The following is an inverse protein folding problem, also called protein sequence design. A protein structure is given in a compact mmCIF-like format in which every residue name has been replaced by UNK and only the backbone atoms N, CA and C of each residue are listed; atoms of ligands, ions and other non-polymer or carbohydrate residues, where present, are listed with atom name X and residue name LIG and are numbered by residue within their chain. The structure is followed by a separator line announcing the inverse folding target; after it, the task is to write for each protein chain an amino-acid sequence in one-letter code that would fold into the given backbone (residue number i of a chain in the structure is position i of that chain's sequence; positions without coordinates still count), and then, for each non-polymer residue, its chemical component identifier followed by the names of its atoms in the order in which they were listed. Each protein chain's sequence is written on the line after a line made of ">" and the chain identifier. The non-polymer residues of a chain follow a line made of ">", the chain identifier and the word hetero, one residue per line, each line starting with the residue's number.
data_IF_308401150882
#
_entry.id   IF_308401150882
#
_cell.length_a   1.000
_cell.length_b   1.000
_cell.length_c   1.000
_cell.angle_alpha   90.00
_cell.angle_beta   90.00
_cell.angle_gamma   90.00
#
_symmetry.space_group_name_H-M   'P 1'
#
loop_
_entity.id
_entity.type
_entity.pdbx_description
1 polymer ?
#
# COMPACT_ATOMS: atom_id res chain seq x y z
N UNK A 1 -12.28 10.49 0.70
CA UNK A 1 -10.68 10.87 0.18
C UNK A 1 -9.29 10.74 0.91
N UNK A 2 -9.31 11.24 1.88
CA UNK A 2 -8.26 11.14 3.16
C UNK A 2 -7.38 9.67 2.89
N UNK A 3 -8.57 8.77 3.29
CA UNK A 3 -7.58 7.42 3.61
C UNK A 3 -7.15 7.10 2.22
N UNK A 4 -7.85 7.10 0.87
CA UNK A 4 -7.20 7.21 -0.51
C UNK A 4 -5.86 7.71 -0.83
N UNK A 5 -5.50 8.88 -0.50
CA UNK A 5 -4.65 9.55 -0.63
C UNK A 5 -3.55 8.94 0.86
N UNK A 6 -4.00 8.94 1.53
CA UNK A 6 -2.87 8.15 3.05
C UNK A 6 -2.05 6.85 2.11
N UNK A 7 -3.51 6.11 1.66
CA UNK A 7 -2.50 4.93 0.82
C UNK A 7 -1.84 5.09 0.38
N UNK A 8 -1.85 6.08 -1.37
CA UNK A 8 -1.32 6.74 -2.01
C UNK A 8 0.22 6.83 -1.52
N UNK A 9 0.44 7.59 -0.74
CA UNK A 9 1.71 8.32 -0.26
C UNK A 9 2.28 7.22 0.59
N UNK A 10 1.72 6.33 1.40
CA UNK A 10 2.48 4.95 2.26
C UNK A 10 2.85 4.27 1.01
N UNK A 11 2.51 3.77 -0.19
CA UNK A 11 2.91 2.95 -0.91
C UNK A 11 3.97 3.56 -1.96
N UNK A 12 3.58 4.58 -2.22
CA UNK A 12 4.81 5.21 -2.89
C UNK A 12 6.01 5.34 -2.30
N UNK A 13 6.15 6.03 -1.27
CA UNK A 13 6.96 6.23 -0.44
C UNK A 13 7.85 4.63 -0.11
N UNK A 14 7.14 3.50 0.25
CA UNK A 14 7.45 2.69 0.62
C UNK A 14 8.08 1.88 -0.59
N UNK A 15 8.00 2.32 -2.21
CA UNK A 15 8.54 1.71 -3.46
C UNK A 15 10.07 2.44 -3.15
N UNK A 16 9.84 4.03 -2.96
CA UNK A 16 10.96 4.66 -3.45
C UNK A 16 11.77 4.09 -2.37
N UNK A 17 11.85 3.67 -0.84
CA UNK A 17 13.08 2.71 -0.26
C UNK A 17 13.27 2.05 -0.61
N UNK A 18 12.23 0.68 -1.43
CA UNK A 18 12.55 -0.40 -1.65
C UNK A 18 13.46 -0.46 -3.32
N UNK A 19 12.94 -0.10 -4.10
CA UNK A 19 13.13 0.29 -5.74
C UNK A 19 14.29 1.16 -5.83
N UNK A 20 14.95 0.94 -6.05
CA UNK A 20 16.35 1.71 -7.02
C UNK A 20 16.12 2.37 -8.07
N UNK A 21 14.84 2.99 -7.99
CA UNK A 21 14.76 4.17 -9.44
C UNK A 21 14.10 5.15 -8.97
N UNK A 22 14.24 6.39 -10.06
CA UNK A 22 14.25 8.00 -9.26
C UNK A 22 13.05 7.77 -9.23
N UNK A 23 12.74 8.45 -7.55
CA UNK A 23 11.85 9.03 -7.10
C UNK A 23 10.37 9.55 -8.25
N UNK A 24 11.19 10.22 -8.74
CA UNK A 24 10.23 10.96 -9.63
C UNK A 24 9.10 9.97 -10.92
N UNK A 25 9.66 8.85 -11.12
CA UNK A 25 9.10 8.07 -11.73
C UNK A 25 8.07 7.28 -11.14
N UNK A 26 8.35 6.57 -9.30
CA UNK A 26 7.51 6.39 -8.71
C UNK A 26 6.19 7.58 -8.28
N UNK A 27 6.32 8.45 -8.02
CA UNK A 27 5.45 9.50 -7.86
C UNK A 27 4.58 9.99 -9.20
N UNK A 28 4.77 10.11 -10.50
CA UNK A 28 4.08 10.10 -11.02
C UNK A 28 3.18 8.83 -11.72
N UNK A 29 3.24 7.63 -10.80
CA UNK A 29 2.76 6.18 -11.38
C UNK A 29 1.51 6.39 -10.51
N UNK A 30 -0.21 6.40 -11.32
CA UNK A 30 -0.98 5.97 -10.98
C UNK A 30 -0.63 4.75 -9.52
N UNK A 31 -1.59 5.25 -8.77
CA UNK A 31 -1.55 3.99 -7.36
C UNK A 31 -1.83 2.90 -7.89
N UNK A 32 -2.81 2.27 -8.89
CA UNK A 32 -2.93 1.07 -9.39
C UNK A 32 -1.66 0.20 -9.75
N UNK A 33 -0.85 1.46 -10.86
CA UNK A 33 0.51 0.65 -11.21
C UNK A 33 1.51 0.49 -10.05
N UNK A 34 1.60 1.96 -9.68
CA UNK A 34 2.60 1.26 -8.23
C UNK A 34 2.09 -0.09 -7.27
N UNK A 35 1.20 0.09 -7.05
CA UNK A 35 0.47 -1.00 -6.35
C UNK A 35 0.99 -2.47 -7.40
N UNK A 36 1.13 -2.54 -8.64
CA UNK A 36 1.48 -3.22 -9.11
C UNK A 36 2.81 -4.07 -9.44
N UNK A 37 3.40 -2.99 -8.83
CA UNK A 37 5.03 -3.06 -8.59
C UNK A 37 5.11 -3.38 -7.14
N UNK A 38 4.78 -3.86 -6.53
CA UNK A 38 4.73 -4.57 -4.76
C UNK A 38 4.56 -6.08 -5.21
N UNK A 39 6.04 -6.72 -4.77
CA UNK A 39 6.16 -8.44 -5.15
C UNK A 39 5.95 -9.21 -3.98
N UNK A 40 5.59 -8.82 -2.73
CA UNK A 40 4.84 -8.92 -1.35
C UNK A 40 3.36 -9.16 -2.00
N UNK A 41 2.68 -10.17 -2.29
CA UNK A 41 1.47 -10.65 -2.25
C UNK A 41 0.81 -10.39 -0.93
N UNK A 42 0.87 -10.22 0.39
CA UNK A 42 0.65 -9.62 0.88
C UNK A 42 -0.07 -8.19 1.08
N UNK A 43 1.01 -7.31 1.04
CA UNK A 43 1.29 -6.04 0.86
C UNK A 43 0.31 -5.71 -0.74
N UNK A 44 0.89 -6.07 -1.36
CA UNK A 44 -0.34 -5.96 -2.72
C UNK A 44 -1.74 -6.35 -2.50
N UNK A 45 -1.99 -6.95 -1.96
CA UNK A 45 -3.63 -7.20 -1.48
C UNK A 45 -3.67 -6.92 -0.62
N UNK A 46 -3.57 -6.14 0.48
CA UNK A 46 -4.21 -5.01 0.99
C UNK A 46 -4.12 -3.51 0.60
N UNK A 47 -3.18 -3.56 -0.15
CA UNK A 47 -3.16 -2.24 -1.11
C UNK A 47 -4.05 -1.95 -1.79
N UNK A 48 -4.48 -3.32 -2.69
CA UNK A 48 -5.52 -3.32 -3.73
C UNK A 48 -6.84 -3.30 -2.70
N UNK A 49 -7.07 -4.38 -1.82
CA UNK A 49 -8.48 -4.36 -1.31
C UNK A 49 -8.75 -2.59 -0.34
N UNK A 50 -7.81 -2.28 -0.06
CA UNK A 50 -7.62 -0.69 0.80
C UNK A 50 -8.36 0.41 -0.35
N UNK A 51 -7.88 0.44 -1.51
CA UNK A 51 -8.08 0.86 -2.71
C UNK A 51 -9.49 0.69 -3.35
N UNK A 52 -9.89 -0.60 -3.74
CA UNK A 52 -11.07 -0.92 -3.94
C UNK A 52 -11.94 -0.53 -2.98
N UNK A 53 -12.34 -0.58 -1.74
CA UNK A 53 -13.02 -0.08 -0.78
C UNK A 53 -13.08 1.50 -0.86
N UNK A 54 -11.89 1.66 -0.75
CA UNK A 54 -12.15 3.55 -0.99
C UNK A 54 -12.43 3.90 -1.78
N UNK A 55 -12.56 3.29 -3.19
CA UNK A 55 -13.58 3.84 -4.69
C UNK A 55 -14.88 3.52 -4.02
N UNK A 56 -15.25 2.56 -3.08
CA UNK A 56 -16.75 1.91 -3.54
C UNK A 56 -17.56 2.77 -2.81
N UNK A 57 -16.71 3.11 -0.98
CA UNK A 57 -17.57 3.95 -0.31
C UNK A 57 -17.73 5.38 -1.09
N UNK A 58 -17.29 5.50 -2.42
CA UNK A 58 -17.75 7.06 -3.14
C UNK A 58 -18.65 7.01 -4.21
N UNK A 59 -18.94 5.73 -4.70
CA UNK A 59 -19.78 5.33 -5.93
C UNK A 59 -21.46 5.39 -5.21
N UNK A 60 -22.11 5.70 -5.91
CA UNK A 60 -24.11 5.65 -5.34
C UNK A 60 -24.35 3.95 -5.48
N UNK A 61 -23.99 3.16 -6.34
CA UNK A 61 -23.58 1.90 -5.83
C UNK A 61 -22.72 0.97 -5.62
N UNK A 62 -22.77 0.13 -3.99
CA UNK A 62 -22.16 -0.08 -3.52
C UNK A 62 -21.98 -1.74 -3.83
N UNK A 63 -20.29 -2.30 -4.27
CA UNK A 63 -20.45 -3.42 -4.82
C UNK A 63 -20.01 -4.28 -3.56
N UNK A 64 -19.45 -3.98 -2.51
CA UNK A 64 -19.33 -4.82 -1.26
C UNK A 64 -19.78 -4.17 -0.23
N UNK A 65 -21.60 -5.09 -0.58
CA UNK A 65 -22.32 -4.71 0.70
C UNK A 65 -22.07 -5.28 1.92
N UNK A 66 -20.88 -6.13 2.25
CA UNK A 66 -20.62 -7.27 3.36
C UNK A 66 -19.11 -6.41 4.03
N UNK A 67 -18.62 -5.21 3.59
CA UNK A 67 -17.65 -4.40 3.74
C UNK A 67 -17.91 -3.20 4.49
N UNK A 68 -16.78 -2.22 5.03
CA UNK A 68 -17.62 -0.93 4.91
C UNK A 68 -16.14 -0.30 5.81
N UNK A 69 -16.25 1.02 5.78
CA UNK A 69 -15.01 1.91 6.43
C UNK A 69 -13.92 1.67 7.62
N UNK A 70 -15.01 0.56 8.10
CA UNK A 70 -14.36 0.42 9.54
C UNK A 70 -13.10 -0.93 8.70
N UNK A 71 -13.39 -1.95 7.78
CA UNK A 71 -12.68 -3.04 7.14
C UNK A 71 -11.30 -1.94 6.77
N UNK A 72 -12.03 -1.38 5.80
CA UNK A 72 -10.80 -0.10 5.13
C UNK A 72 -9.53 -0.16 5.76
N UNK A 73 -9.99 0.59 7.38
CA UNK A 73 -9.29 1.00 8.39
C UNK A 73 -8.27 0.09 8.76
N UNK A 74 -8.65 -1.52 8.67
CA UNK A 74 -8.08 -2.66 9.31
C UNK A 74 -7.60 -3.10 8.34
N UNK A 75 -8.19 -2.71 7.08
CA UNK A 75 -6.83 -2.93 5.90
C UNK A 75 -5.20 -2.18 5.99
N UNK A 76 -5.74 -0.98 5.97
CA UNK A 76 -4.91 -0.03 6.29
C UNK A 76 -3.44 -0.35 7.04
N UNK A 77 -4.23 -0.35 8.35
CA UNK A 77 -3.43 -0.28 9.75
C UNK A 77 -2.29 -2.13 9.52
N UNK A 78 -3.43 -3.14 8.64
CA UNK A 78 -2.37 -4.37 8.11
C UNK A 78 -1.23 -4.03 7.24
N UNK A 79 -1.39 -3.31 6.60
CA UNK A 79 -0.84 -2.54 5.10
C UNK A 79 0.51 -2.17 5.96
N UNK A 80 0.21 -0.76 6.62
CA UNK A 80 0.93 -0.13 7.29
C UNK A 80 2.89 -1.35 8.45
N UNK A 81 1.57 -2.23 9.26
CA UNK A 81 2.18 -3.39 10.20
C UNK A 81 3.38 -4.08 8.55
N UNK A 82 2.93 -4.45 7.64
CA UNK A 82 3.70 -5.29 6.85
C UNK A 82 5.00 -4.46 6.50
N UNK A 83 4.70 -3.37 6.23
CA UNK A 83 5.59 -2.37 5.15
C UNK A 83 6.44 -2.16 6.29
N UNK A 84 6.18 -1.83 7.30
CA UNK A 84 7.16 -2.05 8.61
C UNK A 84 8.10 -3.08 8.90
N UNK A 85 7.03 -4.22 8.70
CA UNK A 85 7.94 -5.47 8.79
C UNK A 85 8.98 -5.33 7.78
N UNK A 86 8.36 -5.28 6.67
CA UNK A 86 9.47 -5.49 5.21
C UNK A 86 10.87 -4.87 5.09
N UNK A 87 10.53 -3.28 5.76
CA UNK A 87 11.57 -2.37 6.28
C UNK A 87 12.88 -2.97 6.95
N UNK A 88 12.00 -3.52 8.30
CA UNK A 88 13.20 -4.12 9.34
C UNK A 88 13.92 -5.53 8.66
N UNK A 89 13.13 -5.89 8.26
CA UNK A 89 13.93 -7.13 7.51
C UNK A 89 14.88 -6.76 6.91
N UNK A 90 14.41 -5.65 5.91
CA UNK A 90 15.52 -5.25 5.01
C UNK A 90 16.61 -4.50 5.81
N UNK A 91 16.68 -3.90 6.70
CA UNK A 91 17.95 -3.10 7.75
C UNK A 91 18.20 -3.99 8.12
N UNK A 92 17.89 -5.07 9.03
CA UNK A 92 18.58 -6.60 9.59
C UNK A 92 19.33 -7.26 8.58
N UNK A 93 18.58 -7.58 7.47
CA UNK A 93 19.56 -8.16 6.24
C UNK A 93 20.98 -7.63 5.78
N UNK A 94 21.12 -6.19 6.01
CA UNK A 94 22.02 -5.40 5.36
C UNK A 94 22.84 -5.67 6.76
N UNK A 95 23.16 -6.40 7.51
CA UNK A 95 24.08 -6.35 8.69
C UNK A 95 25.17 -7.68 8.01
N UNK A 96 26.16 -7.35 8.07
CA UNK A 96 27.01 -8.40 7.42
C UNK A 96 27.96 -8.66 8.63
N UNK A 97 28.33 -10.35 8.52
CA UNK A 97 29.22 -10.72 9.90
C UNK A 97 30.15 -10.63 9.79
N UNK A 98 31.38 -10.00 10.61
CA UNK A 98 32.39 -9.37 10.53
C UNK A 98 33.31 -10.95 10.84
#
# INVERSE_FOLDING_TARGET
>A
MGFRKSIEFLIKDFLIEILSKPREEIIKLPLQQAINLIENDRIRTLATASLWLGNDETHYSRKHLDRDTEDMKNFIVALYSFINYELIFIDASSLKKK
#
